data_IF_109172797913
#
_entry.id   IF_109172797913
#
_cell.length_a   1.000
_cell.length_b   1.000
_cell.length_c   1.000
_cell.angle_alpha   90.00
_cell.angle_beta   90.00
_cell.angle_gamma   90.00
#
_symmetry.space_group_name_H-M   'P 1'
#
loop_
_entity.id
_entity.type
_entity.pdbx_description
1 polymer ?
#
# COMPACT_ATOMS: atom_id res chain seq x y z
N UNK A 1 9.96 -4.92 -3.95
CA UNK A 1 8.73 -5.44 -5.26
C UNK A 1 8.16 -4.23 -5.23
N UNK A 2 8.10 -3.95 -6.77
CA UNK A 2 7.19 -2.50 -7.24
C UNK A 2 5.89 -3.35 -7.58
N UNK A 3 4.77 -2.56 -7.53
CA UNK A 3 3.57 -3.11 -7.80
C UNK A 3 2.66 -1.99 -8.36
N UNK A 4 1.69 -2.23 -8.80
CA UNK A 4 0.89 -1.36 -9.53
C UNK A 4 0.09 -1.44 -8.54
N UNK A 5 -1.31 0.13 -8.43
CA UNK A 5 -2.06 -0.19 -7.42
C UNK A 5 -3.32 -1.07 -7.61
N UNK A 6 -3.24 -1.00 -9.17
CA UNK A 6 -4.67 -2.29 -9.79
C UNK A 6 -4.27 -3.14 -9.40
N UNK A 7 -3.48 -3.79 -8.87
CA UNK A 7 -3.12 -5.15 -8.84
C UNK A 7 -4.02 -5.60 -7.34
N UNK A 8 -4.15 -7.10 -7.73
CA UNK A 8 -5.00 -7.57 -6.63
C UNK A 8 -3.74 -8.72 -5.84
N UNK A 9 -3.97 -8.54 -4.75
CA UNK A 9 -3.80 -9.72 -3.79
C UNK A 9 -3.07 -11.17 -3.87
N UNK A 10 -3.98 -11.87 -5.02
CA UNK A 10 -3.62 -13.38 -5.40
C UNK A 10 -2.65 -13.22 -6.29
N UNK A 11 -2.58 -12.33 -7.29
CA UNK A 11 -1.47 -11.56 -8.07
C UNK A 11 -0.48 -11.64 -7.57
N UNK A 12 -0.19 -10.87 -6.33
CA UNK A 12 1.01 -9.95 -6.20
C UNK A 12 1.56 -12.21 -5.30
N UNK A 13 0.76 -12.29 -4.87
CA UNK A 13 1.27 -12.96 -3.61
C UNK A 13 1.89 -14.58 -5.02
N UNK A 14 1.49 -14.81 -5.82
CA UNK A 14 2.23 -15.65 -7.01
C UNK A 14 3.07 -15.34 -7.66
N UNK A 15 3.46 -13.83 -7.41
CA UNK A 15 5.02 -13.22 -8.28
C UNK A 15 5.91 -13.20 -6.79
N UNK A 16 5.36 -13.14 -5.75
CA UNK A 16 5.87 -13.18 -4.73
C UNK A 16 6.55 -14.85 -4.08
N UNK A 17 6.02 -15.59 -4.02
CA UNK A 17 5.96 -16.92 -4.26
C UNK A 17 7.35 -17.42 -5.47
N UNK A 18 7.41 -17.01 -6.30
CA UNK A 18 8.40 -17.24 -7.43
C UNK A 18 9.70 -16.53 -7.23
N UNK A 19 9.23 -15.84 -6.46
CA UNK A 19 10.71 -14.94 -5.64
C UNK A 19 11.30 -15.72 -4.51
N UNK A 20 10.23 -16.39 -4.05
CA UNK A 20 10.59 -16.77 -2.20
C UNK A 20 10.35 -15.41 -1.59
N UNK A 21 9.94 -14.32 -1.71
CA UNK A 21 9.54 -13.31 -0.49
C UNK A 21 8.39 -13.44 0.32
N UNK A 22 8.27 -13.00 1.45
CA UNK A 22 6.60 -12.77 2.03
C UNK A 22 6.22 -11.22 1.76
N UNK A 23 5.16 -11.03 1.17
CA UNK A 23 4.15 -9.94 1.49
C UNK A 23 3.21 -9.51 2.25
N UNK A 24 3.65 -8.47 3.42
CA UNK A 24 2.93 -8.66 4.34
C UNK A 24 1.23 -7.77 3.55
N UNK A 25 0.48 -9.05 3.56
CA UNK A 25 -0.99 -8.76 2.78
C UNK A 25 -2.36 -9.21 3.56
N UNK A 26 -3.36 -9.44 3.04
CA UNK A 26 -4.52 -9.64 3.35
C UNK A 26 -4.93 -10.91 3.19
N UNK A 27 -5.78 -11.92 3.27
CA UNK A 27 -6.37 -13.28 3.28
C UNK A 27 -7.06 -13.17 1.80
N UNK A 28 -7.98 -12.70 1.46
CA UNK A 28 -8.83 -12.30 0.34
C UNK A 28 -8.06 -11.79 -1.43
N UNK A 29 -7.74 -12.75 -2.19
CA UNK A 29 -7.04 -12.88 -3.42
C UNK A 29 -7.76 -11.78 -4.56
N UNK A 30 -9.08 -11.46 -4.36
CA UNK A 30 -9.42 -10.62 -5.20
C UNK A 30 -9.18 -8.99 -4.76
N UNK A 31 -8.88 -9.02 -3.31
CA UNK A 31 -8.66 -7.06 -2.91
C UNK A 31 -7.87 -6.85 -3.78
N UNK A 32 -8.04 -5.41 -4.20
CA UNK A 32 -6.86 -4.88 -4.57
C UNK A 32 -6.23 -3.80 -3.78
N UNK A 33 -4.80 -3.75 -4.37
CA UNK A 33 -3.83 -3.51 -3.43
C UNK A 33 -3.77 -1.94 -3.11
N UNK A 34 -4.15 -1.16 -4.08
CA UNK A 34 -4.36 0.54 -3.84
C UNK A 34 -5.25 0.48 -2.29
N UNK A 35 -6.51 0.45 -2.87
CA UNK A 35 -7.79 0.50 -1.70
C UNK A 35 -7.24 -0.17 -0.41
N UNK A 36 -6.51 -0.90 -0.59
CA UNK A 36 -5.60 -2.56 0.54
C UNK A 36 -4.77 -1.07 1.34
N UNK A 37 -3.82 -0.68 0.66
CA UNK A 37 -2.99 -0.14 1.83
C UNK A 37 -3.08 1.35 1.72
N UNK A 38 -3.98 1.92 1.40
CA UNK A 38 -4.87 3.24 1.87
C UNK A 38 -5.89 3.02 3.11
N UNK A 39 -6.08 1.81 3.58
CA UNK A 39 -6.50 1.93 4.38
C UNK A 39 -5.93 0.81 5.61
N UNK A 40 -4.89 0.94 5.40
CA UNK A 40 -3.78 0.59 6.25
C UNK A 40 -3.76 -1.21 6.30
N UNK A 41 -4.67 -1.66 5.92
CA UNK A 41 -3.53 -3.03 5.07
C UNK A 41 -3.35 -3.82 6.55
N UNK A 42 -4.47 -4.45 6.97
CA UNK A 42 -4.34 -5.62 7.97
C UNK A 42 -4.00 -7.11 7.39
N UNK A 43 -3.26 -7.88 8.00
CA UNK A 43 -2.33 -9.32 7.66
C UNK A 43 -2.41 -9.85 9.07
N UNK A 44 -2.62 -11.33 8.37
CA UNK A 44 -2.14 -12.19 9.61
C UNK A 44 -0.86 -12.70 9.87
N UNK A 45 -0.03 -11.77 9.66
CA UNK A 45 1.16 -11.46 9.97
C UNK A 45 1.61 -9.88 10.72
N UNK A 46 0.41 -9.24 10.89
CA UNK A 46 0.65 -7.95 10.94
C UNK A 46 1.21 -8.05 13.13
N UNK A 47 0.63 -8.91 13.07
CA UNK A 47 1.28 -8.92 14.89
C UNK A 47 3.06 -8.81 14.78
N UNK A 48 3.57 -9.20 13.54
CA UNK A 48 5.48 -9.59 13.86
C UNK A 48 5.54 -8.48 13.09
N UNK A 49 5.01 -8.00 11.69
CA UNK A 49 5.44 -7.07 10.50
C UNK A 49 5.05 -5.61 10.27
N UNK A 50 3.84 -5.15 11.83
CA UNK A 50 2.80 -4.32 11.32
C UNK A 50 2.13 -4.26 10.22
N UNK A 51 1.62 -3.30 9.98
CA UNK A 51 0.33 -3.14 9.01
C UNK A 51 1.04 -2.94 6.96
N UNK A 52 0.43 -3.62 6.20
CA UNK A 52 0.55 -3.90 5.00
C UNK A 52 1.41 -2.27 5.14
N UNK A 53 0.72 -1.00 5.31
CA UNK A 53 1.51 0.10 5.11
C UNK A 53 2.37 0.68 5.71
N UNK A 54 2.72 -0.45 6.41
CA UNK A 54 4.00 0.31 7.46
C UNK A 54 5.20 -0.58 6.86
N UNK A 55 5.00 -1.24 5.64
CA UNK A 55 6.17 -1.81 4.95
C UNK A 55 6.14 -0.95 3.20
N UNK A 56 5.61 -0.05 3.14
CA UNK A 56 5.39 0.86 2.05
C UNK A 56 6.74 1.76 2.00
N UNK A 57 7.55 1.31 0.79
CA UNK A 57 8.83 2.19 1.24
C UNK A 57 8.77 3.18 0.30
N UNK A 58 7.90 3.35 -0.45
CA UNK A 58 7.99 4.31 -1.71
C UNK A 58 6.38 4.03 -2.58
N UNK A 59 6.01 5.62 -2.79
CA UNK A 59 4.80 5.68 -3.67
C UNK A 59 4.86 6.17 -4.62
N UNK A 60 4.36 5.96 -5.92
CA UNK A 60 4.09 7.14 -7.16
C UNK A 60 3.02 7.40 -7.44
N UNK A 61 2.54 8.68 -7.26
CA UNK A 61 1.05 9.24 -7.03
C UNK A 61 0.67 9.94 -8.26
N UNK A 62 -0.07 9.72 -9.12
CA UNK A 62 -0.76 11.06 -9.73
C UNK A 62 -1.61 12.05 -8.64
N UNK A 63 -1.12 13.29 -9.14
CA UNK A 63 -1.74 14.37 -8.60
C UNK A 63 -2.69 14.46 -9.39
N UNK A 64 -4.38 15.69 -8.72
CA UNK A 64 -5.69 16.31 -9.30
C UNK A 64 -4.48 17.65 -10.75
N UNK A 65 -3.59 17.63 -10.76
CA UNK A 65 -2.56 18.35 -11.55
C UNK A 65 -2.26 17.56 -12.50
N UNK A 66 -2.45 16.54 -12.87
CA UNK A 66 -1.84 15.77 -13.52
C UNK A 66 -0.44 15.61 -13.67
N UNK A 67 -0.01 15.39 -12.03
CA UNK A 67 2.16 15.40 -11.76
C UNK A 67 2.11 13.97 -11.27
N UNK A 68 2.91 13.43 -11.87
CA UNK A 68 2.98 12.28 -11.20
C UNK A 68 4.60 12.83 -10.37
N UNK A 69 4.58 12.10 -8.84
CA UNK A 69 5.55 12.60 -8.12
C UNK A 69 5.95 10.74 -7.16
N UNK A 70 6.67 11.17 -6.94
CA UNK A 70 7.04 9.86 -5.88
C UNK A 70 7.02 10.60 -4.49
N UNK A 71 6.71 9.50 -3.51
CA UNK A 71 6.70 9.95 -2.38
C UNK A 71 7.06 8.48 -1.68
N UNK A 72 8.06 9.12 -0.19
CA UNK A 72 9.19 8.30 0.40
C UNK A 72 8.90 9.11 1.37
N UNK A 73 10.35 8.58 2.69
CA UNK A 73 10.46 9.04 4.21
C UNK A 73 11.19 10.29 3.70
N UNK A 74 11.77 10.38 2.56
CA UNK A 74 12.87 12.03 1.75
C UNK A 74 12.50 12.37 1.21
N UNK A 75 11.35 12.24 0.86
CA UNK A 75 10.77 13.14 -0.76
C UNK A 75 9.08 12.86 -0.17
N UNK A 76 8.60 14.18 -0.89
CA UNK A 76 7.00 14.26 -0.39
C UNK A 76 6.49 13.87 0.48
N UNK A 77 6.96 14.07 1.72
CA UNK A 77 6.81 13.42 3.36
C UNK A 77 5.04 13.66 3.48
N UNK A 78 4.88 14.58 3.61
CA UNK A 78 3.75 14.71 4.04
C UNK A 78 2.48 14.15 2.97
N UNK A 79 2.67 14.16 1.56
CA UNK A 79 1.93 13.03 0.98
C UNK A 79 2.33 11.90 1.20
N UNK A 80 3.43 11.21 1.48
CA UNK A 80 3.59 9.92 1.99
C UNK A 80 2.87 9.67 2.75
N UNK A 81 2.80 10.41 4.21
CA UNK A 81 2.10 9.93 5.32
C UNK A 81 0.87 10.07 5.11
N UNK A 82 -0.15 10.91 4.10
CA UNK A 82 -1.58 11.08 4.33
C UNK A 82 -1.31 9.56 3.23
N UNK A 83 -0.78 9.28 2.30
CA UNK A 83 -1.18 8.03 1.70
C UNK A 83 -1.12 6.61 2.49
N UNK A 84 -0.69 6.73 3.45
CA UNK A 84 -0.26 5.77 4.44
C UNK A 84 -1.49 5.48 5.43
N UNK A 85 -2.18 6.15 5.33
CA UNK A 85 -3.62 6.04 6.01
C UNK A 85 -3.99 7.43 6.75
N UNK A 86 -4.62 8.34 5.61
CA UNK A 86 -5.38 8.85 6.25
C UNK A 86 -6.93 8.54 6.47
N UNK A 87 -6.97 8.27 8.08
CA UNK A 87 -8.16 8.06 8.60
C UNK A 87 -9.36 9.41 8.25
N UNK A 88 -10.39 8.62 7.47
CA UNK A 88 -11.39 8.98 7.24
C UNK A 88 -11.83 9.97 8.60
N UNK A 89 -11.45 11.04 8.72
CA UNK A 89 -12.30 11.89 9.51
C UNK A 89 -13.78 11.65 9.48
N UNK A 90 -14.81 11.51 10.32
CA UNK A 90 -16.18 11.58 10.29
C UNK A 90 -16.33 12.76 9.49
N UNK A 91 -15.79 14.48 9.53
CA UNK A 91 -15.53 15.09 8.91
C UNK A 91 -15.45 15.24 7.41
N UNK A 92 -14.53 14.13 6.69
CA UNK A 92 -13.98 14.25 5.64
C UNK A 92 -14.95 13.76 4.47
N UNK A 93 -15.95 12.63 5.27
CA UNK A 93 -16.75 11.71 4.13
C UNK A 93 -17.70 12.63 3.67
#
# INVERSE_FOLDING_TARGET
MTVAAGERMGEIYEVAKKHGIIVVGGAEPSVGLGGYLTGGGHSPISAKFGLAVDNVLEMEIATPSGDIVTANQHQNEDLFWAMRGVRLNPLMV
#
